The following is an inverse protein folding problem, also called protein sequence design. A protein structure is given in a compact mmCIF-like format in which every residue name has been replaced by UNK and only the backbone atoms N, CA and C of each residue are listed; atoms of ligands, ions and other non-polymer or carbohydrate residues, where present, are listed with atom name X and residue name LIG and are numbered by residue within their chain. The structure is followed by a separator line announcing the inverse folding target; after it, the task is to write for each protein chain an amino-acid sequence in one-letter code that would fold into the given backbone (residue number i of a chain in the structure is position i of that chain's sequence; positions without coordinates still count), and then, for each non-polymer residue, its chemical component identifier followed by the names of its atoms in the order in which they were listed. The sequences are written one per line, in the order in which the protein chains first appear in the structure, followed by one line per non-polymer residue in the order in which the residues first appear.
data_IF_118215349140
#
_entry.id   IF_118215349140
#
_cell.length_a   1.000
_cell.length_b   1.000
_cell.length_c   1.000
_cell.angle_alpha   90.00
_cell.angle_beta   90.00
_cell.angle_gamma   90.00
#
_symmetry.space_group_name_H-M   'P 1'
#
loop_
_entity.id
_entity.type
_entity.pdbx_description
1 polymer ?
#
# COMPACT_ATOMS: atom_id res chain seq x y z
N UNK A 1 6.77 13.92 6.40
CA UNK A 1 6.39 13.26 7.22
C UNK A 1 5.28 14.41 8.11
N UNK A 2 4.39 13.19 7.60
CA UNK A 2 2.53 13.75 8.75
C UNK A 2 3.04 13.29 9.82
N UNK A 3 2.97 13.70 11.11
CA UNK A 3 3.08 13.09 12.49
C UNK A 3 2.09 12.31 12.48
N UNK A 4 2.11 11.06 12.46
CA UNK A 4 0.86 9.93 13.19
C UNK A 4 0.73 10.19 14.35
N UNK A 5 -0.53 10.18 14.73
CA UNK A 5 -1.22 10.17 16.30
C UNK A 5 -1.28 8.45 16.38
N UNK A 6 -1.39 7.96 17.49
CA UNK A 6 -2.25 6.82 17.98
C UNK A 6 -3.15 6.78 17.11
N UNK A 7 -3.96 7.00 16.76
CA UNK A 7 -5.30 7.36 16.48
C UNK A 7 -5.18 6.90 15.08
N UNK A 8 -3.78 7.25 14.69
CA UNK A 8 -3.94 6.91 12.78
C UNK A 8 -3.29 5.38 12.74
N UNK A 9 -1.97 5.03 13.66
CA UNK A 9 -2.04 3.87 13.66
C UNK A 9 -2.61 2.59 13.55
N UNK A 10 -3.34 2.54 13.02
CA UNK A 10 -4.83 0.97 13.15
C UNK A 10 -5.63 0.94 12.01
N UNK A 11 -6.56 -0.21 11.88
CA UNK A 11 -7.34 -0.65 10.88
C UNK A 11 -8.38 0.49 11.25
N UNK A 12 -8.95 0.82 10.77
CA UNK A 12 -10.30 2.17 10.63
C UNK A 12 -10.87 1.45 9.70
N UNK A 13 -12.34 1.15 10.19
CA UNK A 13 -13.63 1.35 8.96
C UNK A 13 -13.59 2.49 8.67
N UNK A 14 -13.81 2.74 7.48
CA UNK A 14 -14.38 4.01 6.59
C UNK A 14 -15.55 4.20 6.07
N UNK A 15 -16.01 2.83 5.76
CA UNK A 15 -17.36 2.35 5.13
C UNK A 15 -17.68 0.87 5.58
N UNK A 16 -18.90 0.90 6.49
CA UNK A 16 -19.78 -0.78 6.51
C UNK A 16 -20.36 -0.85 5.10
N UNK A 17 -20.28 -2.33 4.89
CA UNK A 17 -21.27 -2.69 4.24
C UNK A 17 -22.66 -2.99 5.03
N UNK A 18 -23.45 -2.91 3.23
CA UNK A 18 -24.71 -3.23 4.18
C UNK A 18 -25.01 -4.64 4.28
N UNK A 19 -26.15 -4.52 5.62
CA UNK A 19 -26.17 -5.45 6.70
C UNK A 19 -27.04 -7.17 5.74
N UNK A 20 -27.62 -6.72 4.81
CA UNK A 20 -28.09 -7.94 4.06
C UNK A 20 -27.54 -8.45 3.24
N UNK A 21 -26.60 -8.04 2.11
CA UNK A 21 -26.00 -8.48 1.48
C UNK A 21 -24.28 -9.33 1.63
N UNK A 22 -23.91 -10.10 0.58
CA UNK A 22 -22.77 -10.89 0.78
C UNK A 22 -21.74 -9.86 0.63
N UNK A 23 -21.17 -9.56 1.36
CA UNK A 23 -19.91 -8.18 1.51
C UNK A 23 -18.57 -8.71 1.14
N UNK A 24 -18.10 -7.42 0.84
CA UNK A 24 -16.25 -7.90 0.52
C UNK A 24 -15.75 -6.75 1.89
N UNK A 25 -14.48 -7.01 2.17
CA UNK A 25 -14.07 -6.12 2.43
C UNK A 25 -12.74 -5.91 1.63
N UNK A 26 -12.54 -4.50 1.53
CA UNK A 26 -11.17 -3.97 1.05
C UNK A 26 -10.46 -2.77 1.91
N UNK A 27 -9.23 -3.44 2.16
CA UNK A 27 -8.16 -2.89 2.83
C UNK A 27 -6.89 -2.06 2.29
N UNK A 28 -7.31 -1.04 2.34
CA UNK A 28 -6.17 -0.47 1.94
C UNK A 28 -4.92 0.50 3.07
N UNK A 29 -3.58 0.18 2.02
CA UNK A 29 -2.45 0.42 2.99
C UNK A 29 -1.50 1.20 2.17
N UNK A 30 -1.45 2.59 2.83
CA UNK A 30 -0.12 3.39 2.72
C UNK A 30 1.56 2.53 2.81
N UNK A 31 2.22 3.29 1.65
CA UNK A 31 3.19 3.52 1.61
C UNK A 31 4.44 3.95 2.97
N UNK A 32 5.38 4.26 2.92
CA UNK A 32 6.13 4.28 3.84
C UNK A 32 6.39 5.86 3.77
N UNK A 33 6.25 6.06 5.08
CA UNK A 33 6.47 7.48 5.28
C UNK A 33 4.93 8.57 4.64
N UNK A 34 4.17 8.24 4.55
CA UNK A 34 2.90 8.65 3.71
C UNK A 34 1.87 8.48 5.05
N UNK A 35 0.90 9.30 4.98
CA UNK A 35 -0.32 9.20 5.70
C UNK A 35 -1.82 8.63 5.23
N UNK A 36 -2.31 7.37 5.69
CA UNK A 36 -2.96 6.96 6.35
C UNK A 36 -4.00 7.02 5.19
N UNK A 37 -4.62 8.71 5.91
CA UNK A 37 -6.00 8.89 5.34
C UNK A 37 -5.51 10.02 3.72
N UNK A 38 -4.41 10.75 4.31
CA UNK A 38 -4.16 11.71 2.53
C UNK A 38 -3.70 10.97 1.29
N UNK A 39 -2.77 9.17 1.68
CA UNK A 39 -2.76 8.68 0.76
C UNK A 39 -3.54 8.58 -0.64
N UNK A 40 -4.76 8.50 -0.12
CA UNK A 40 -6.02 8.17 -0.66
C UNK A 40 -6.30 9.46 -1.49
N UNK A 41 -6.16 11.06 -1.06
CA UNK A 41 -6.67 12.34 -1.63
C UNK A 41 -5.74 12.11 -2.96
N UNK A 42 -7.21 13.45 -3.87
CA UNK A 42 -6.58 13.83 -4.88
C UNK A 42 -7.05 15.27 -4.76
N UNK A 43 -6.72 16.43 -4.88
CA UNK A 43 -6.65 17.71 -5.32
C UNK A 43 -7.42 17.83 -6.52
N UNK A 44 -8.95 18.32 -6.25
CA UNK A 44 -9.74 18.18 -7.58
C UNK A 44 -10.22 19.89 -8.00
N UNK A 45 -9.53 20.75 -6.84
CA UNK A 45 -9.70 22.00 -7.12
C UNK A 45 -8.40 22.87 -7.81
N UNK A 46 -8.42 24.26 -8.19
CA UNK A 46 -7.51 25.00 -7.92
C UNK A 46 -6.16 24.91 -6.78
N UNK A 47 -4.94 25.86 -7.13
CA UNK A 47 -3.99 26.05 -5.93
C UNK A 47 -4.29 26.92 -5.07
N UNK A 48 -5.13 27.86 -5.43
CA UNK A 48 -5.78 29.06 -4.62
C UNK A 48 -6.66 28.29 -3.82
N UNK A 49 -7.78 27.43 -4.45
CA UNK A 49 -8.80 26.77 -3.87
C UNK A 49 -8.87 25.42 -4.27
N UNK A 50 -8.04 25.12 -2.95
CA UNK A 50 -7.71 23.33 -2.87
C UNK A 50 -9.31 22.12 -2.44
N UNK A 51 -9.64 21.79 -3.39
CA UNK A 51 -10.82 20.99 -3.27
C UNK A 51 -9.94 19.01 -3.24
N UNK A 52 -9.96 18.36 -1.63
CA UNK A 52 -9.01 17.07 -1.38
C UNK A 52 -10.74 16.12 -1.71
N UNK A 53 -10.20 15.13 -2.30
CA UNK A 53 -11.55 14.26 -2.84
C UNK A 53 -10.69 12.71 -1.96
N UNK A 54 -11.26 12.08 -1.28
CA UNK A 54 -10.67 10.91 -0.77
C UNK A 54 -11.19 9.33 -1.75
N UNK A 55 -10.95 9.09 -2.01
CA UNK A 55 -11.79 8.10 -3.76
C UNK A 55 -12.40 6.85 -2.98
N UNK A 56 -11.39 6.63 -1.27
CA UNK A 56 -11.80 5.32 -1.12
C UNK A 56 -13.46 5.67 -0.14
N UNK A 57 -13.71 6.91 0.33
CA UNK A 57 -15.07 7.42 0.83
C UNK A 57 -15.90 7.91 0.16
N UNK A 58 -15.64 8.84 -1.42
CA UNK A 58 -16.31 9.39 -2.00
C UNK A 58 -17.34 8.44 -2.98
N UNK A 59 -18.66 9.00 -2.41
CA UNK A 59 -20.39 7.97 -3.38
C UNK A 59 -19.92 8.02 -4.51
N UNK A 60 -19.30 8.55 -5.62
CA UNK A 60 -18.72 8.25 -7.10
C UNK A 60 -17.87 7.83 -7.21
N UNK A 61 -17.00 7.15 -6.47
CA UNK A 61 -15.80 6.71 -6.87
C UNK A 61 -15.74 4.93 -6.15
N UNK A 62 -14.86 4.77 -5.27
CA UNK A 62 -14.74 2.78 -4.90
C UNK A 62 -16.08 2.77 -4.35
N UNK A 63 -16.89 3.64 -3.50
CA UNK A 63 -18.42 3.17 -3.23
C UNK A 63 -19.27 3.14 -4.14
N UNK A 64 -19.09 3.34 -5.52
CA UNK A 64 -19.58 3.49 -6.72
C UNK A 64 -19.87 2.02 -7.14
N UNK A 65 -18.12 1.90 -7.50
CA UNK A 65 -17.94 0.55 -7.97
C UNK A 65 -17.70 -0.98 -7.20
N UNK A 66 -17.91 -0.32 -6.02
CA UNK A 66 -18.04 -1.57 -5.11
C UNK A 66 -18.83 -1.13 -3.51
N UNK A 67 -20.20 -1.16 -4.41
CA UNK A 67 -21.52 -0.97 -3.09
C UNK A 67 -21.29 -1.87 -2.01
N UNK A 68 -21.70 -3.04 -2.20
CA UNK A 68 -21.37 -4.06 -0.91
C UNK A 68 -20.19 -4.17 -0.32
N UNK A 69 -18.91 -3.18 -0.71
CA UNK A 69 -17.59 -3.52 0.04
C UNK A 69 -17.63 -2.71 1.45
N UNK A 70 -17.40 -3.24 2.70
CA UNK A 70 -16.77 -3.08 3.67
C UNK A 70 -15.25 -2.25 3.57
N UNK A 71 -14.92 -0.66 3.77
CA UNK A 71 -13.34 -0.33 3.11
C UNK A 71 -13.16 0.23 4.43
N UNK A 72 -11.57 -0.16 4.28
CA UNK A 72 -11.09 -0.09 5.70
C UNK A 72 -9.92 0.45 5.50
N UNK A 73 -9.26 0.95 6.08
CA UNK A 73 -7.70 1.64 5.88
C UNK A 73 -6.72 0.95 7.02
N UNK A 74 -5.80 0.62 6.65
CA UNK A 74 -4.84 0.70 7.64
C UNK A 74 -3.06 1.39 7.69
N UNK A 75 -3.38 2.09 8.87
CA UNK A 75 -2.58 2.96 9.02
C UNK A 75 -1.15 1.86 10.00
N UNK A 76 0.01 2.49 9.84
CA UNK A 76 1.46 1.81 10.28
C UNK A 76 2.12 3.48 10.37
N UNK A 77 3.26 3.58 11.38
CA UNK A 77 4.92 4.10 11.21
C UNK A 77 5.67 3.28 10.95
N UNK A 78 6.17 4.28 9.89
CA UNK A 78 7.63 3.02 9.20
C UNK A 78 8.97 4.17 8.44
N UNK A 79 9.13 4.80 10.20
CA UNK A 79 10.67 5.34 10.37
C UNK A 79 11.84 4.55 10.65
N UNK A 80 11.65 3.55 9.77
CA UNK A 80 12.86 2.87 8.99
C UNK A 80 13.96 3.09 8.57
N UNK A 81 15.26 3.38 9.37
CA UNK A 81 16.42 4.21 9.03
C UNK A 81 17.71 3.73 8.50
N UNK A 82 17.54 2.07 8.69
CA UNK A 82 18.08 1.06 8.19
C UNK A 82 17.15 -0.66 7.75
N UNK A 83 18.78 -0.99 6.83
CA UNK A 83 17.71 -2.42 6.32
C UNK A 83 17.26 -3.39 7.87
N UNK A 84 18.42 -3.71 8.71
CA UNK A 84 17.41 -4.09 10.13
C UNK A 84 16.31 -3.72 10.42
N UNK A 85 16.02 -2.35 11.15
CA UNK A 85 15.07 -1.87 11.51
C UNK A 85 14.03 -1.99 10.62
N UNK A 86 14.28 -1.85 9.11
CA UNK A 86 12.74 -1.93 8.08
C UNK A 86 12.41 -3.46 8.05
N UNK A 87 13.51 -5.03 7.89
CA UNK A 87 13.15 -5.87 8.10
C UNK A 87 12.32 -6.60 9.59
N UNK A 88 12.71 -5.89 10.50
CA UNK A 88 11.97 -5.98 11.66
C UNK A 88 10.77 -4.97 11.74
N UNK A 89 10.63 -3.89 11.56
CA UNK A 89 9.71 -3.19 11.39
C UNK A 89 8.31 -3.57 10.33
N UNK A 90 8.78 -4.37 9.46
CA UNK A 90 8.19 -4.99 8.61
C UNK A 90 7.32 -5.82 9.13
N UNK A 91 7.85 -6.94 9.63
CA UNK A 91 7.37 -7.99 10.50
C UNK A 91 6.46 -7.38 11.25
N UNK A 92 6.95 -6.74 12.28
CA UNK A 92 6.16 -5.95 13.73
C UNK A 92 4.71 -5.65 12.72
N UNK A 93 4.87 -4.76 11.75
CA UNK A 93 3.48 -4.28 11.32
C UNK A 93 2.68 -5.43 10.62
N UNK A 94 3.23 -6.63 9.57
CA UNK A 94 2.63 -7.46 9.30
C UNK A 94 1.55 -7.84 10.03
N UNK A 95 2.60 -8.32 11.57
CA UNK A 95 1.87 -9.14 12.54
C UNK A 95 0.33 -7.83 13.05
N UNK A 96 1.29 -6.98 13.36
CA UNK A 96 -0.47 -5.71 13.96
C UNK A 96 -1.34 -5.53 12.93
N UNK A 97 -1.12 -5.96 11.56
CA UNK A 97 -2.27 -5.76 10.45
C UNK A 97 -3.13 -7.39 10.55
N UNK A 98 -2.19 -8.46 10.72
CA UNK A 98 -3.13 -9.30 10.64
C UNK A 98 -3.71 -9.68 12.72
N UNK A 99 -3.59 -9.12 13.36
CA UNK A 99 -4.17 -9.01 14.57
C UNK A 99 -5.13 -8.23 14.46
N UNK A 100 -5.10 -7.06 13.71
CA UNK A 100 -6.13 -5.91 13.81
C UNK A 100 -6.82 -6.73 12.55
N UNK A 101 -7.05 -6.89 11.55
CA UNK A 101 -8.08 -7.51 10.81
C UNK A 101 -8.85 -8.84 11.47
N UNK A 102 -7.70 -10.01 11.97
CA UNK A 102 -8.85 -11.00 12.92
C UNK A 102 -9.58 -10.69 14.21
N UNK A 103 -9.42 -9.75 14.81
CA UNK A 103 -9.91 -9.01 15.75
C UNK A 103 -11.50 -8.10 14.45
N UNK A 104 -11.02 -7.56 13.50
CA UNK A 104 -12.26 -6.89 12.54
C UNK A 104 -12.90 -7.80 11.86
N UNK A 105 -12.84 -9.25 11.74
CA UNK A 105 -12.99 -10.10 10.77
C UNK A 105 -13.59 -11.35 12.00
N UNK A 106 -13.75 -11.04 13.60
CA UNK A 106 -14.34 -12.44 14.09
C UNK A 106 -15.49 -13.03 14.21
N UNK A 107 -16.34 -12.22 13.56
CA UNK A 107 -17.48 -12.94 12.92
C UNK A 107 -17.85 -13.08 11.82
N UNK A 108 -16.51 -13.11 10.75
CA UNK A 108 -16.60 -13.08 9.27
C UNK A 108 -15.84 -13.05 8.60
N UNK A 109 -14.47 -14.20 9.32
CA UNK A 109 -13.11 -14.81 9.23
C UNK A 109 -13.01 -14.58 7.73
N UNK A 110 -13.87 -15.87 7.02
CA UNK A 110 -14.06 -15.87 5.70
C UNK A 110 -14.16 -14.76 4.74
N UNK A 111 -14.66 -14.00 5.34
CA UNK A 111 -15.68 -13.08 4.14
C UNK A 111 -14.81 -12.37 3.02
N UNK A 112 -14.56 -12.36 2.20
CA UNK A 112 -13.66 -12.42 0.59
C UNK A 112 -13.01 -10.65 1.15
N UNK A 113 -11.47 -11.06 1.05
CA UNK A 113 -10.81 -9.78 1.36
C UNK A 113 -9.89 -9.62 0.10
N UNK A 114 -9.77 -7.60 -0.20
CA UNK A 114 -9.00 -7.47 -1.08
C UNK A 114 -8.21 -6.49 -0.23
N UNK A 115 -7.17 -6.60 -1.12
CA UNK A 115 -5.98 -5.47 -0.60
C UNK A 115 -5.72 -4.74 -1.84
N UNK A 116 -5.51 -3.12 -0.86
CA UNK A 116 -5.10 -1.98 -2.32
C UNK A 116 -4.09 -1.29 -1.17
N UNK A 117 -2.75 -1.88 -1.83
CA UNK A 117 -1.52 -1.54 -1.52
C UNK A 117 -0.77 -0.69 -2.13
N UNK A 118 -0.25 0.30 -2.02
CA UNK A 118 0.83 1.62 -2.32
C UNK A 118 2.01 1.33 -1.46
N UNK A 119 2.98 1.54 -2.54
CA UNK A 119 4.54 1.49 -2.53
C UNK A 119 5.20 0.62 -1.06
N UNK A 120 5.24 0.71 -0.13
CA UNK A 120 6.00 0.20 1.12
C UNK A 120 4.83 -0.76 1.18
N UNK A 121 3.54 -0.25 1.51
CA UNK A 121 2.58 -0.98 1.94
C UNK A 121 2.12 -2.39 1.06
N UNK A 122 2.21 -2.88 0.19
CA UNK A 122 2.92 -4.01 -0.83
C UNK A 122 3.54 -4.87 0.16
N UNK A 123 4.80 -4.80 0.02
CA UNK A 123 5.55 -5.74 0.90
C UNK A 123 5.19 -5.83 2.35
N UNK A 124 4.07 -5.20 2.94
CA UNK A 124 3.60 -5.32 4.26
C UNK A 124 2.61 -6.44 4.14
N UNK A 125 2.17 -6.16 3.17
CA UNK A 125 0.67 -7.35 2.47
C UNK A 125 1.31 -8.92 2.15
N UNK A 126 2.56 -8.55 1.68
CA UNK A 126 3.06 -9.94 1.10
C UNK A 126 4.06 -10.70 2.60
N UNK A 127 4.31 -10.05 3.27
CA UNK A 127 4.78 -10.71 4.37
C UNK A 127 3.96 -10.98 5.58
N UNK A 128 2.40 -10.14 5.64
CA UNK A 128 1.40 -10.79 6.14
C UNK A 128 0.59 -11.76 5.83
N UNK A 129 0.40 -12.17 4.55
CA UNK A 129 -0.09 -13.31 3.72
C UNK A 129 0.83 -14.71 4.53
N UNK A 130 2.20 -14.32 3.79
CA UNK A 130 2.97 -15.35 3.97
C UNK A 130 2.95 -15.94 5.04
N UNK A 131 2.89 -15.24 6.28
CA UNK A 131 2.16 -15.60 7.98
C UNK A 131 1.69 -16.06 7.92
N UNK A 132 -0.60 -15.28 7.64
CA UNK A 132 -1.29 -15.87 7.58
C UNK A 132 -1.24 -17.63 7.16
N UNK A 133 -0.42 -17.72 5.62
CA UNK A 133 -0.25 -18.83 5.29
C UNK A 133 0.10 -19.66 6.05
N UNK A 134 1.34 -19.68 6.62
CA UNK A 134 2.20 -20.23 7.71
C UNK A 134 1.69 -20.57 9.26
N UNK A 135 0.95 -19.65 9.72
CA UNK A 135 -0.06 -20.30 10.79
C UNK A 135 -1.50 -20.09 10.40
N UNK A 136 -2.18 -20.58 9.90
CA UNK A 136 -3.83 -20.78 9.63
C UNK A 136 -4.39 -20.86 10.90
N UNK A 137 -4.28 -21.87 12.11
CA UNK A 137 -4.68 -21.58 13.22
C UNK A 137 -4.67 -20.35 13.79
N UNK A 138 -3.61 -19.54 13.85
CA UNK A 138 -3.61 -18.06 14.27
C UNK A 138 -3.99 -17.02 13.64
N UNK A 139 -4.15 -17.19 12.26
CA UNK A 139 -4.86 -16.20 11.57
C UNK A 139 -6.00 -17.05 10.49
N UNK A 140 -7.47 -17.19 11.32
CA UNK A 140 -8.23 -18.44 10.45
C UNK A 140 -8.64 -17.31 9.44
N UNK A 141 -8.74 -17.85 8.00
CA UNK A 141 -9.47 -17.17 6.95
C UNK A 141 -8.63 -15.93 6.21
N UNK A 142 -7.61 -15.52 7.04
CA UNK A 142 -7.19 -14.43 6.26
C UNK A 142 -6.54 -14.78 4.96
N UNK A 143 -5.56 -15.93 4.96
CA UNK A 143 -4.91 -15.99 3.81
C UNK A 143 -6.69 -16.43 2.65
N UNK A 144 -6.83 -17.90 3.14
CA UNK A 144 -7.34 -18.37 2.24
C UNK A 144 -8.56 -17.66 1.71
N UNK A 145 -9.32 -16.36 2.40
CA UNK A 145 -10.16 -15.94 1.91
C UNK A 145 -9.81 -14.38 1.27
N UNK A 146 -8.34 -14.08 0.75
CA UNK A 146 -7.93 -13.36 0.28
C UNK A 146 -8.10 -13.63 -1.44
N UNK A 147 -9.09 -12.50 -2.12
CA UNK A 147 -9.15 -13.09 -3.22
C UNK A 147 -8.58 -11.98 -4.36
N UNK A 148 -8.14 -10.62 -3.72
CA UNK A 148 -7.77 -9.74 -4.40
C UNK A 148 -6.38 -8.76 -4.26
N UNK A 149 -5.92 -8.49 -4.74
CA UNK A 149 -4.47 -7.86 -4.34
C UNK A 149 -3.90 -7.09 -5.57
N UNK A 150 -4.25 -5.58 -4.87
CA UNK A 150 -4.36 -4.50 -5.73
C UNK A 150 -3.17 -4.00 -5.53
N UNK A 151 -1.72 -3.38 -6.55
CA UNK A 151 -0.80 -2.83 -6.21
C UNK A 151 -0.35 -1.37 -6.74
N UNK A 152 0.20 -0.99 -5.66
CA UNK A 152 0.26 0.86 -6.42
C UNK A 152 2.18 0.97 -6.28
N UNK A 153 2.50 1.13 -7.45
CA UNK A 153 3.98 1.43 -7.38
C UNK A 153 4.75 0.16 -6.22
N UNK A 154 4.49 -0.51 -6.01
CA UNK A 154 5.10 -1.65 -5.00
C UNK A 154 6.80 -2.15 -5.82
N UNK A 155 7.91 -1.65 -4.88
CA UNK A 155 8.81 -2.59 -5.82
C UNK A 155 9.22 -3.75 -4.87
N UNK A 156 8.44 -4.54 -6.04
CA UNK A 156 8.67 -6.07 -6.13
C UNK A 156 10.17 -6.39 -6.53
N UNK A 157 10.59 -5.96 -7.33
CA UNK A 157 11.82 -5.90 -7.66
C UNK A 157 12.80 -4.80 -7.90
N UNK A 158 14.34 -5.28 -7.76
CA UNK A 158 15.29 -4.26 -7.94
C UNK A 158 14.73 -3.08 -8.89
N UNK A 159 15.06 -2.00 -9.07
CA UNK A 159 14.64 -1.33 -10.28
C UNK A 159 16.18 -1.38 -10.87
N UNK A 160 16.41 -2.52 -11.37
CA UNK A 160 17.04 -1.81 -12.78
C UNK A 160 17.03 -1.19 -13.57
N UNK A 161 17.79 0.01 -13.55
CA UNK A 161 17.24 1.09 -15.35
C UNK A 161 16.72 2.42 -14.55
N UNK A 162 16.33 2.91 -13.69
CA UNK A 162 16.41 4.13 -12.89
C UNK A 162 17.01 4.51 -11.94
N UNK A 163 18.06 5.76 -12.57
CA UNK A 163 19.03 5.76 -11.39
C UNK A 163 18.18 5.82 -9.98
N UNK A 164 18.80 5.56 -9.53
CA UNK A 164 18.58 5.35 -8.12
C UNK A 164 18.45 6.56 -7.18
N UNK A 165 19.52 7.89 -7.63
CA UNK A 165 19.08 8.95 -7.33
C UNK A 165 18.16 10.29 -7.67
N UNK A 166 18.00 9.91 -9.62
CA UNK A 166 16.50 10.78 -9.82
C UNK A 166 15.28 9.88 -8.92
N UNK A 167 14.80 9.03 -8.47
CA UNK A 167 13.97 8.69 -7.60
C UNK A 167 14.34 9.28 -6.44
N UNK A 168 15.51 9.05 -5.66
CA UNK A 168 15.60 10.54 -4.14
C UNK A 168 15.78 11.53 -4.39
N UNK A 169 16.17 11.98 -5.76
CA UNK A 169 15.84 13.69 -5.36
C UNK A 169 14.26 13.89 -6.07
N UNK A 170 13.61 13.18 -6.59
CA UNK A 170 12.40 13.38 -6.74
C UNK A 170 11.59 13.46 -5.03
N UNK A 171 11.85 12.55 -4.66
CA UNK A 171 11.74 12.32 -3.14
C UNK A 171 12.05 14.06 -2.44
N UNK A 172 13.29 13.79 -2.51
CA UNK A 172 13.93 14.98 -1.40
C UNK A 172 13.13 16.35 -2.00
N UNK A 173 12.79 16.42 -3.29
CA UNK A 173 12.00 17.66 -3.99
C UNK A 173 10.49 17.75 -3.59
N UNK A 174 10.43 16.88 -3.62
CA UNK A 174 8.59 17.06 -3.26
C UNK A 174 8.13 16.92 -1.81
N UNK A 175 9.24 16.36 -0.85
CA UNK A 175 9.07 17.40 0.65
C UNK A 175 10.18 17.98 1.48
N UNK A 176 9.56 19.36 1.28
CA UNK A 176 10.55 20.88 1.57
C UNK A 176 11.27 20.16 3.46
N UNK A 177 12.05 20.46 3.14
CA UNK A 177 13.11 20.47 4.75
C UNK A 177 12.73 19.51 5.73
N UNK A 178 13.33 18.29 6.33
CA UNK A 178 13.04 17.78 7.53
C UNK A 178 11.95 16.63 6.92
N UNK A 179 11.59 16.15 6.14
CA UNK A 179 10.40 15.54 6.53
C UNK A 179 10.42 14.27 5.02
N UNK A 180 11.48 13.90 4.71
CA UNK A 180 11.87 12.75 3.92
C UNK A 180 13.29 12.50 4.40
N UNK A 181 13.50 11.49 5.30
CA UNK A 181 15.23 11.11 5.29
C UNK A 181 15.75 10.05 4.41
N UNK A 182 16.90 10.43 3.45
CA UNK A 182 17.47 9.60 2.66
C UNK A 182 17.43 8.44 2.49
N UNK A 183 17.46 7.73 3.59
CA UNK A 183 17.63 6.31 4.35
C UNK A 183 16.45 5.19 4.54
N UNK A 184 15.18 6.48 4.07
CA UNK A 184 14.45 5.56 3.78
C UNK A 184 13.90 5.07 2.67
N UNK A 185 14.59 5.70 1.67
CA UNK A 185 14.73 5.35 -0.19
C UNK A 185 16.03 4.61 -0.16
N UNK A 186 16.88 4.23 0.75
CA UNK A 186 17.49 3.57 0.48
C UNK A 186 17.51 1.86 1.31
N UNK A 187 16.34 2.10 1.68
CA UNK A 187 16.10 0.31 2.43
C UNK A 187 15.04 -0.18 1.07
N UNK A 188 15.02 0.87 -0.07
CA UNK A 188 14.10 0.07 -1.25
C UNK A 188 15.00 -0.04 -2.28
N UNK A 189 16.49 0.12 -1.60
CA UNK A 189 17.62 0.11 -3.31
C UNK A 189 17.75 -1.65 -3.59
N UNK A 190 18.20 -1.13 -4.92
CA UNK A 190 18.74 -2.82 -5.13
C UNK A 190 19.64 -3.33 -4.45
N UNK A 191 19.57 -4.99 -4.58
CA UNK A 191 20.19 -5.59 -4.06
C UNK A 191 19.80 -5.94 -2.83
N UNK A 192 18.34 -5.95 -2.56
CA UNK A 192 17.68 -6.15 -1.15
C UNK A 192 17.33 -7.81 -1.06
N UNK A 193 18.54 -8.73 -0.71
CA UNK A 193 18.16 -10.04 -0.70
C UNK A 193 17.35 -10.67 0.14
N UNK A 194 16.46 -9.84 1.06
CA UNK A 194 14.97 -9.84 1.78
C UNK A 194 13.76 -9.57 1.42
N UNK A 195 13.80 -8.87 0.17
CA UNK A 195 12.66 -8.32 -0.85
C UNK A 195 12.32 -9.48 -1.54
N UNK A 196 14.12 -9.68 -1.83
CA UNK A 196 13.87 -11.16 -3.41
C UNK A 196 13.46 -12.01 -2.29
N UNK A 197 13.64 -12.50 -1.52
CA UNK A 197 13.45 -13.71 -1.12
C UNK A 197 11.93 -13.62 -0.37
N UNK A 198 10.95 -12.57 -0.13
CA UNK A 198 9.86 -12.28 0.20
C UNK A 198 9.05 -12.69 -0.83
N UNK A 199 9.12 -12.00 -1.94
CA UNK A 199 8.51 -11.95 -3.18
C UNK A 199 8.57 -13.26 -3.27
N UNK A 200 9.63 -13.72 -3.96
CA UNK A 200 10.02 -15.54 -4.27
C UNK A 200 9.11 -15.91 -3.47
N UNK A 201 9.27 -16.24 -1.89
CA UNK A 201 8.03 -16.99 -1.48
C UNK A 201 7.07 -16.89 -1.55
N UNK A 202 6.91 -15.73 -1.79
CA UNK A 202 4.96 -15.11 -1.95
C UNK A 202 4.59 -15.91 -3.63
N UNK A 203 5.27 -15.89 -4.59
CA UNK A 203 4.96 -16.55 -5.72
C UNK A 203 4.76 -17.84 -5.53
N UNK A 204 6.07 -18.33 -4.93
CA UNK A 204 6.13 -19.98 -4.60
C UNK A 204 4.35 -20.10 -4.26
N UNK A 205 4.47 -19.80 -3.06
CA UNK A 205 3.09 -20.21 -1.91
C UNK A 205 1.80 -19.98 -2.64
N UNK A 206 1.49 -18.87 -3.55
CA UNK A 206 0.27 -18.48 -4.52
C UNK A 206 0.35 -19.34 -5.92
N UNK A 207 1.07 -19.91 -6.63
CA UNK A 207 0.94 -21.30 -7.32
C UNK A 207 0.88 -22.24 -6.83
N UNK A 208 0.78 -22.89 -6.00
CA UNK A 208 0.55 -24.10 -4.76
C UNK A 208 -0.83 -23.96 -4.87
N UNK A 209 -1.51 -23.16 -5.25
CA UNK A 209 -2.79 -23.08 -4.84
C UNK A 209 -4.08 -23.25 -5.84
N UNK A 210 -4.98 -23.68 -5.38
CA UNK A 210 -6.27 -23.74 -6.21
C UNK A 210 -6.81 -22.56 -6.01
N UNK A 211 -7.05 -21.49 -5.14
CA UNK A 211 -7.94 -20.67 -5.05
C UNK A 211 -7.07 -19.21 -6.09
N UNK A 212 -8.04 -18.98 -6.70
CA UNK A 212 -7.57 -17.87 -7.83
C UNK A 212 -7.63 -16.36 -7.32
N UNK A 213 -6.57 -16.15 -6.13
CA UNK A 213 -6.40 -14.33 -6.18
C UNK A 213 -5.78 -14.07 -6.91
N UNK A 214 -6.87 -12.95 -7.85
CA UNK A 214 -6.65 -11.94 -8.56
C UNK A 214 -5.51 -10.95 -8.32
N UNK A 215 -4.03 -11.20 -8.69
CA UNK A 215 -2.89 -9.90 -8.74
C UNK A 215 -3.01 -9.08 -9.73
N UNK A 216 -3.44 -7.81 -9.86
CA UNK A 216 -3.65 -6.60 -10.37
C UNK A 216 -1.93 -5.97 -9.77
N UNK A 217 -0.90 -5.28 -10.51
CA UNK A 217 -0.11 -4.46 -10.14
C UNK A 217 -0.21 -3.44 -10.95
N UNK A 218 -0.22 -2.05 -10.73
CA UNK A 218 -0.19 -1.05 -11.47
C UNK A 218 1.20 0.01 -11.39
N UNK A 219 2.01 0.02 -12.24
CA UNK A 219 3.31 1.15 -12.08
C UNK A 219 2.81 2.36 -13.02
N UNK A 220 4.51 3.21 -12.68
CA UNK A 220 4.42 4.72 -13.11
C UNK A 220 4.94 4.17 -14.51
N UNK A 221 4.26 4.73 -15.92
CA UNK A 221 4.71 4.31 -17.39
C UNK A 221 5.90 5.67 -17.92
N UNK A 222 5.45 7.02 -17.76
CA UNK A 222 5.89 8.17 -18.13
C UNK A 222 6.91 8.95 -17.07
N UNK A 223 7.17 9.46 -17.33
CA UNK A 223 7.91 10.85 -17.04
C UNK A 223 7.14 12.09 -16.50
N UNK A 224 6.93 12.56 -14.79
CA UNK A 224 6.44 13.20 -14.50
C UNK A 224 7.02 14.64 -14.16
N UNK A 225 6.65 15.67 -14.69
CA UNK A 225 7.27 17.28 -13.49
C UNK A 225 6.65 17.54 -12.77
N UNK A 226 7.72 16.98 -11.37
CA UNK A 226 7.42 17.36 -10.36
C UNK A 226 7.19 18.68 -9.61
N UNK A 227 8.13 19.16 -10.51
CA UNK A 227 8.25 20.87 -10.56
C UNK A 227 6.81 21.84 -10.62
N UNK A 228 6.26 21.20 -11.43
CA UNK A 228 4.71 21.47 -11.31
C UNK A 228 4.05 21.65 -10.36
N UNK A 229 4.05 20.86 -9.62
CA UNK A 229 2.95 20.75 -8.23
C UNK A 229 3.75 21.28 -7.11
N UNK A 230 4.63 22.12 -7.33
CA UNK A 230 5.59 22.93 -6.02
C UNK A 230 5.20 24.13 -6.54
N UNK A 231 5.18 24.75 -7.53
CA UNK A 231 5.33 26.57 -8.01
C UNK A 231 6.52 27.42 -7.50
N UNK A 232 7.61 26.79 -7.80
CA UNK A 232 8.58 28.18 -8.90
C UNK A 232 9.96 26.83 -9.29
N UNK A 233 10.15 27.50 -10.44
CA UNK A 233 11.49 27.54 -11.40
C UNK A 233 12.31 26.16 -10.99
N UNK A 234 12.83 25.15 -12.25
CA UNK A 234 13.60 24.18 -12.92
C UNK A 234 14.72 23.70 -11.97
N UNK A 235 15.20 22.42 -11.85
CA UNK A 235 15.00 21.75 -13.09
C UNK A 235 13.74 20.72 -13.22
N UNK A 236 13.51 20.19 -14.20
CA UNK A 236 12.42 19.18 -14.41
C UNK A 236 13.22 18.13 -14.00
N UNK A 237 12.87 17.02 -13.11
CA UNK A 237 13.50 15.67 -12.36
C UNK A 237 11.70 15.00 -12.16
N UNK A 238 11.62 13.64 -12.75
CA UNK A 238 10.66 12.40 -13.78
C UNK A 238 10.17 11.59 -12.39
N UNK A 239 8.99 11.77 -12.61
CA UNK A 239 8.39 10.29 -12.22
C UNK A 239 6.63 10.27 -12.64
N UNK A 240 5.83 9.43 -13.12
CA UNK A 240 5.19 9.44 -13.47
C UNK A 240 4.16 8.00 -13.66
N UNK A 241 2.62 8.22 -12.84
CA UNK A 241 1.36 7.82 -12.80
C UNK A 241 0.85 6.87 -13.64
N UNK A 242 0.47 6.20 -13.29
CA UNK A 242 -0.40 4.87 -13.80
C UNK A 242 -1.43 4.51 -14.68
N UNK A 243 -1.00 3.52 -15.39
CA UNK A 243 -1.96 2.99 -16.31
C UNK A 243 -2.11 1.56 -16.08
N UNK A 244 -3.51 1.06 -16.74
CA UNK A 244 -3.57 -0.23 -16.44
C UNK A 244 -3.02 -1.19 -17.02
N UNK A 245 -2.26 -2.08 -16.45
CA UNK A 245 -1.69 -3.30 -16.96
C UNK A 245 -2.41 -4.53 -16.09
N UNK A 246 -3.00 -4.98 -15.85
CA UNK A 246 -3.30 -6.64 -15.63
C UNK A 246 -2.29 -7.66 -16.50
N UNK A 247 -1.21 -7.69 -15.88
CA UNK A 247 -0.28 -8.43 -15.74
C UNK A 247 -1.28 -10.06 -15.13
N UNK A 248 -1.70 -11.29 -15.36
CA UNK A 248 -1.73 -12.76 -14.73
C UNK A 248 -0.27 -12.80 -14.42
N UNK A 249 -0.14 -13.18 -13.28
CA UNK A 249 1.21 -13.17 -12.41
C UNK A 249 1.52 -15.17 -12.97
#
# INVERSE_FOLDING_TARGET
MARLSSKDECLRVLREAPTEVQSIDIVAIHGLGAHPDKSWCKNVGTAEAPQWRNWLIEDDMLPAVAPNARIMRYGYTSQWFDRIKMQLGMSIVAEQLLRALKQQRKNTPFRPLVFVAHCFGGLIVLKALLEAEQYLEAWPGLFSSTTGLIFFGTPFRSAEGMSQMEILDAARRKYHDNQVQPVALEVLRSGNAYIEDLVNRFLVTMRGRTNRTRVVCFFELELSNVGKVVDKQDPTIYCQRARWVSRPV
#
